data_IF_511535294440
#
_entry.id   IF_511535294440
#
_cell.length_a   1.000
_cell.length_b   1.000
_cell.length_c   1.000
_cell.angle_alpha   90.00
_cell.angle_beta   90.00
_cell.angle_gamma   90.00
#
_symmetry.space_group_name_H-M   'P 1'
#
loop_
_entity.id
_entity.type
_entity.pdbx_description
1 polymer ?
#
# COMPACT_ATOMS: atom_id res chain seq x y z
N UNK A 1 13.89 33.46 19.72
CA UNK A 1 12.78 32.70 19.07
C UNK A 1 13.52 31.80 18.25
N UNK A 2 14.05 30.62 19.22
CA UNK A 2 14.58 29.54 18.24
C UNK A 2 14.48 29.37 16.83
N UNK A 3 15.72 29.60 15.71
CA UNK A 3 15.36 29.14 14.88
C UNK A 3 14.97 28.31 14.08
N UNK A 4 15.07 27.15 14.76
CA UNK A 4 14.10 26.18 14.34
C UNK A 4 12.58 25.68 15.00
N UNK A 5 12.31 26.73 15.76
CA UNK A 5 10.86 26.98 15.84
C UNK A 5 10.20 28.12 14.34
N UNK A 6 11.16 29.01 13.92
CA UNK A 6 10.68 29.92 12.82
C UNK A 6 10.84 28.72 11.39
N UNK A 7 11.86 28.09 11.08
CA UNK A 7 11.75 26.94 10.24
C UNK A 7 10.57 26.04 10.04
N UNK A 8 10.49 25.19 11.70
CA UNK A 8 9.12 24.56 11.87
C UNK A 8 7.89 25.03 11.05
N UNK A 9 7.71 26.43 11.86
CA UNK A 9 6.54 27.67 11.40
C UNK A 9 6.25 27.62 10.09
N UNK A 10 7.78 28.51 9.37
CA UNK A 10 7.66 28.48 7.30
C UNK A 10 6.99 26.64 6.96
N UNK A 11 7.84 25.84 7.43
CA UNK A 11 6.96 24.41 6.64
C UNK A 11 6.15 23.90 7.33
N UNK A 12 5.34 24.48 8.23
CA UNK A 12 3.79 23.78 8.70
C UNK A 12 2.84 25.18 7.56
N UNK A 13 2.83 26.22 7.28
CA UNK A 13 2.70 26.79 6.76
C UNK A 13 1.75 26.53 5.29
N UNK A 14 3.20 25.83 4.76
CA UNK A 14 3.67 24.88 3.45
C UNK A 14 2.99 23.99 3.79
N UNK A 15 3.04 23.27 4.52
CA UNK A 15 2.32 21.91 4.46
C UNK A 15 0.63 21.91 4.42
N UNK A 16 -0.14 22.76 5.50
CA UNK A 16 -1.32 22.81 5.66
C UNK A 16 -2.02 23.22 4.33
N UNK A 17 -1.51 24.22 3.31
CA UNK A 17 -1.96 24.34 1.55
C UNK A 17 -1.87 22.78 1.37
N UNK A 18 -1.02 21.41 1.36
CA UNK A 18 -0.88 20.67 0.15
C UNK A 18 -2.04 19.71 0.50
N UNK A 19 -2.83 19.73 1.80
CA UNK A 19 -3.76 18.52 2.04
C UNK A 19 -4.46 18.04 0.89
N UNK A 20 -4.98 19.42 0.54
CA UNK A 20 -6.23 19.75 -0.49
C UNK A 20 -5.82 19.20 -2.20
N UNK A 21 -4.24 19.08 -2.12
CA UNK A 21 -3.90 18.85 -3.57
C UNK A 21 -3.41 17.75 -3.66
N UNK A 22 -3.53 16.56 -2.35
CA UNK A 22 -2.84 15.65 -2.66
C UNK A 22 -4.17 14.47 -2.32
N UNK A 23 -5.19 15.34 -2.02
CA UNK A 23 -6.80 14.64 -1.86
C UNK A 23 -6.91 13.99 -3.42
N UNK A 24 -6.63 15.25 -3.98
CA UNK A 24 -7.25 14.79 -5.56
C UNK A 24 -6.43 13.87 -6.42
N UNK A 25 -4.95 13.41 -5.86
CA UNK A 25 -4.39 12.25 -6.38
C UNK A 25 -5.13 10.98 -6.10
N UNK A 26 -5.07 10.64 -7.46
CA UNK A 26 -5.77 9.00 -7.98
C UNK A 26 -4.54 8.44 -8.49
N UNK A 27 -4.50 7.23 -8.33
CA UNK A 27 -3.91 6.14 -8.80
C UNK A 27 -4.30 5.59 -10.50
N UNK A 28 -3.33 5.50 -11.05
CA UNK A 28 -3.38 4.67 -11.94
C UNK A 28 -3.25 3.34 -12.21
N UNK A 29 -4.35 2.76 -12.82
CA UNK A 29 -4.40 1.46 -12.50
C UNK A 29 -3.07 0.44 -13.96
N UNK A 30 -2.50 -0.12 -13.48
CA UNK A 30 -1.16 -0.54 -14.40
C UNK A 30 -1.77 -2.18 -14.86
N UNK A 31 -1.80 -3.25 -13.71
CA UNK A 31 -2.11 -4.30 -14.32
C UNK A 31 -2.02 -5.42 -13.32
N UNK A 32 -2.01 -6.52 -12.99
CA UNK A 32 -1.61 -8.00 -12.86
C UNK A 32 -0.18 -7.41 -12.16
N UNK A 33 -0.28 -7.86 -10.62
CA UNK A 33 0.83 -7.91 -9.43
C UNK A 33 1.91 -9.48 -10.12
N UNK A 34 1.34 -10.40 -10.68
CA UNK A 34 2.08 -11.57 -10.87
C UNK A 34 3.06 -11.08 -11.76
N UNK A 35 2.27 -10.02 -13.36
CA UNK A 35 3.01 -10.05 -14.65
C UNK A 35 4.64 -9.49 -14.01
N UNK A 36 5.79 -10.41 -13.77
CA UNK A 36 6.73 -9.26 -13.49
C UNK A 36 7.58 -8.36 -14.65
N UNK A 37 7.05 -8.61 -16.52
CA UNK A 37 7.64 -7.91 -17.34
C UNK A 37 6.85 -6.66 -17.21
N UNK A 38 5.42 -6.61 -17.08
CA UNK A 38 4.84 -5.45 -16.96
C UNK A 38 5.41 -4.58 -15.47
N UNK A 39 5.73 -5.33 -14.46
CA UNK A 39 6.58 -4.68 -13.21
C UNK A 39 7.95 -3.50 -13.91
N UNK A 40 8.63 -4.58 -14.64
CA UNK A 40 9.75 -3.83 -14.91
C UNK A 40 10.05 -2.69 -15.86
N UNK A 41 8.80 -2.43 -16.36
CA UNK A 41 8.39 -1.66 -17.57
C UNK A 41 8.17 -0.47 -16.58
N UNK A 42 7.80 -0.48 -14.83
CA UNK A 42 7.98 0.98 -14.00
C UNK A 42 9.09 1.29 -13.23
N UNK A 43 10.26 1.71 -13.64
CA UNK A 43 11.75 1.46 -13.01
C UNK A 43 11.05 3.67 -13.20
N UNK A 44 10.56 3.73 -12.21
CA UNK A 44 10.46 5.41 -11.64
C UNK A 44 10.08 5.27 -10.02
N UNK A 45 10.36 6.71 -9.32
CA UNK A 45 10.09 7.15 -8.03
C UNK A 45 8.56 7.00 -7.83
N UNK A 46 7.72 6.70 -7.09
CA UNK A 46 6.23 6.93 -6.64
C UNK A 46 5.79 6.44 -5.73
N UNK A 47 4.39 6.30 -5.45
CA UNK A 47 3.49 5.90 -4.63
C UNK A 47 2.84 4.56 -5.43
N UNK A 48 2.51 3.37 -4.78
CA UNK A 48 1.80 2.06 -5.51
C UNK A 48 1.01 1.95 -4.29
N UNK A 49 -0.02 1.39 -5.00
CA UNK A 49 -1.11 0.67 -4.52
C UNK A 49 -1.55 -0.81 -4.83
N UNK A 50 -2.04 -1.80 -3.92
CA UNK A 50 -1.73 -3.03 -4.02
C UNK A 50 -3.32 -3.70 -3.66
N UNK A 51 -4.11 -4.09 -4.44
CA UNK A 51 -5.41 -4.74 -4.18
C UNK A 51 -6.09 -5.79 -4.59
N UNK A 52 -6.49 -6.66 -4.06
CA UNK A 52 -7.06 -8.20 -3.90
C UNK A 52 -8.36 -8.23 -4.84
N UNK A 53 -8.75 -8.98 -5.67
CA UNK A 53 -9.63 -9.01 -6.24
C UNK A 53 -10.52 -9.73 -5.26
N UNK A 54 -12.24 -9.50 -5.21
CA UNK A 54 -13.06 -9.88 -4.66
C UNK A 54 -14.22 -10.65 -4.92
N UNK A 55 -14.18 -11.87 -5.94
CA UNK A 55 -14.67 -12.57 -7.06
C UNK A 55 -16.44 -12.38 -6.94
N UNK A 56 -17.00 -12.36 -5.28
CA UNK A 56 -18.20 -12.24 -5.06
C UNK A 56 -18.33 -10.88 -4.63
N UNK A 57 -19.10 -9.87 -4.90
CA UNK A 57 -19.53 -8.68 -4.78
C UNK A 57 -20.60 -8.21 -3.72
N UNK A 58 -21.21 -9.84 -3.67
CA UNK A 58 -22.75 -9.82 -2.61
C UNK A 58 -22.34 -10.04 -1.26
N UNK A 59 -21.14 -10.36 -0.81
CA UNK A 59 -20.89 -10.89 0.13
C UNK A 59 -20.60 -10.07 1.21
N UNK A 60 -21.18 -9.62 2.42
CA UNK A 60 -20.87 -8.82 3.20
C UNK A 60 -19.28 -8.66 3.33
N UNK A 61 -18.89 -7.45 3.30
CA UNK A 61 -17.54 -7.19 3.91
C UNK A 61 -16.84 -7.99 4.60
N UNK A 62 -17.28 -7.79 6.23
CA UNK A 62 -17.39 -8.60 7.35
C UNK A 62 -16.57 -10.41 7.28
N UNK A 63 -17.18 -11.09 6.41
CA UNK A 63 -17.49 -12.57 5.90
C UNK A 63 -16.12 -11.98 5.11
N UNK A 64 -16.25 -11.68 4.04
CA UNK A 64 -14.96 -11.87 2.89
C UNK A 64 -13.66 -11.38 3.82
N UNK A 65 -13.60 -10.45 4.59
CA UNK A 65 -12.67 -10.18 5.57
C UNK A 65 -12.51 -11.14 6.44
N UNK A 66 -13.15 -11.71 7.34
CA UNK A 66 -12.69 -12.62 8.06
C UNK A 66 -11.80 -14.10 7.33
N UNK A 67 -12.47 -14.39 6.17
CA UNK A 67 -11.83 -15.63 5.12
C UNK A 67 -10.43 -14.65 4.68
N UNK A 68 -10.33 -13.39 4.65
CA UNK A 68 -9.05 -12.95 4.10
C UNK A 68 -7.91 -13.52 5.38
N UNK A 69 -8.89 -12.37 6.52
CA UNK A 69 -7.80 -13.05 7.53
C UNK A 69 -7.63 -14.16 8.16
N UNK A 70 -7.78 -15.53 7.53
CA UNK A 70 -7.89 -16.87 8.19
C UNK A 70 -6.49 -17.05 7.40
N UNK A 71 -6.42 -16.47 5.86
CA UNK A 71 -5.38 -16.68 5.13
C UNK A 71 -4.25 -15.85 5.54
N UNK A 72 -4.61 -14.57 5.52
CA UNK A 72 -3.18 -13.78 6.03
C UNK A 72 -2.46 -13.73 7.06
N UNK A 73 -3.00 -14.06 8.42
CA UNK A 73 -2.39 -14.63 9.35
C UNK A 73 -2.36 -15.61 9.70
N UNK A 74 -2.10 -16.86 8.79
CA UNK A 74 -1.81 -18.10 9.28
C UNK A 74 -0.48 -17.84 10.00
N UNK A 75 -0.20 -19.11 10.50
CA UNK A 75 0.92 -19.22 11.75
C UNK A 75 2.08 -19.52 10.80
N UNK A 76 2.03 -19.78 9.75
CA UNK A 76 3.25 -19.80 8.96
C UNK A 76 3.83 -18.86 8.41
N UNK A 77 3.33 -17.69 8.10
CA UNK A 77 3.53 -16.04 7.61
C UNK A 77 3.41 -15.25 8.74
N UNK A 78 2.84 -15.53 9.23
CA UNK A 78 2.42 -14.04 10.60
C UNK A 78 3.58 -14.07 11.24
N UNK A 79 4.28 -13.13 11.55
CA UNK A 79 5.74 -12.50 12.59
C UNK A 79 6.76 -12.87 11.67
N UNK A 80 6.76 -13.85 10.40
CA UNK A 80 7.49 -13.57 9.81
C UNK A 80 7.80 -12.43 8.45
N UNK A 81 8.16 -11.40 9.36
CA UNK A 81 8.32 -9.88 8.56
C UNK A 81 7.54 -9.54 7.46
N UNK A 82 5.83 -9.68 7.64
CA UNK A 82 5.15 -9.29 7.19
C UNK A 82 4.12 -8.24 7.69
N UNK A 83 3.56 -7.63 6.56
CA UNK A 83 2.46 -6.55 7.45
C UNK A 83 1.36 -7.08 7.82
N UNK A 84 1.06 -6.48 8.77
CA UNK A 84 0.10 -6.99 10.00
C UNK A 84 -1.51 -6.08 9.35
N UNK A 85 -2.02 -6.61 9.86
CA UNK A 85 -3.96 -6.46 9.28
C UNK A 85 -4.30 -5.27 10.08
N UNK A 86 -4.64 -3.63 9.66
CA UNK A 86 -4.86 -2.99 10.87
C UNK A 86 -6.16 -2.93 10.87
N UNK A 87 -6.73 -2.64 12.45
CA UNK A 87 -8.34 -2.55 12.80
C UNK A 87 -8.73 -1.74 12.41
N UNK A 88 -7.97 -0.38 12.50
CA UNK A 88 -8.73 0.89 12.31
C UNK A 88 -9.43 0.99 10.69
N UNK A 89 -8.33 0.79 9.68
CA UNK A 89 -8.83 0.68 8.72
C UNK A 89 -9.88 -0.43 7.73
N UNK A 90 -9.50 -1.83 8.77
CA UNK A 90 -10.72 -2.59 8.89
C UNK A 90 -12.65 -1.71 8.85
N UNK A 91 -12.41 -1.01 9.63
CA UNK A 91 -13.12 -0.31 10.41
C UNK A 91 -14.03 0.73 9.17
N UNK A 92 -12.79 1.25 8.58
CA UNK A 92 -13.46 2.29 7.55
C UNK A 92 -14.04 1.71 5.85
N UNK A 93 -14.02 0.32 6.26
CA UNK A 93 -14.76 -0.21 5.52
C UNK A 93 -16.39 -0.52 5.83
N UNK A 94 -17.18 -0.29 4.99
CA UNK A 94 -18.57 -0.59 5.18
C UNK A 94 -19.12 -1.41 4.34
N UNK A 95 -18.72 -1.57 3.51
CA UNK A 95 -19.31 -2.72 1.90
C UNK A 95 -18.17 -3.08 1.56
N UNK A 96 -18.22 -4.53 0.57
CA UNK A 96 -17.30 -5.23 -0.52
C UNK A 96 -17.23 -4.14 -1.80
N UNK A 97 -15.46 -4.37 -2.07
CA UNK A 97 -15.59 -4.05 -3.48
C UNK A 97 -14.94 -5.09 -4.29
N UNK A 98 -15.16 -4.95 -5.43
CA UNK A 98 -14.59 -5.85 -6.17
C UNK A 98 -13.19 -6.37 -6.41
N UNK A 99 -12.52 -4.92 -5.91
CA UNK A 99 -11.11 -4.92 -5.38
C UNK A 99 -10.82 -3.76 -4.20
N UNK A 100 -10.56 -4.53 -3.31
CA UNK A 100 -10.06 -4.46 -1.75
C UNK A 100 -8.11 -3.92 -1.69
N UNK A 101 -8.17 -2.93 -1.18
CA UNK A 101 -6.58 -2.27 -1.36
C UNK A 101 -6.63 -2.67 -0.09
N UNK A 102 -5.02 -3.60 -0.20
CA UNK A 102 -4.38 -4.55 0.33
C UNK A 102 -3.01 -3.41 1.35
N UNK A 103 -2.43 -3.02 0.00
CA UNK A 103 -1.24 -2.36 0.77
C UNK A 103 -1.03 -1.20 0.28
N UNK A 104 -0.99 -0.48 0.73
CA UNK A 104 -0.08 1.15 0.03
C UNK A 104 1.32 1.56 0.33
N UNK A 105 1.92 1.65 -0.52
CA UNK A 105 3.68 2.39 -0.31
C UNK A 105 4.29 2.84 -1.36
N UNK A 106 5.64 3.54 -0.81
CA UNK A 106 6.06 4.32 -1.75
C UNK A 106 7.80 3.93 -2.09
N UNK A 107 8.40 4.26 -3.02
CA UNK A 107 9.83 3.73 -3.67
C UNK A 107 10.34 4.62 -4.17
N UNK A 108 11.54 4.93 -4.30
CA UNK A 108 12.16 5.74 -5.35
C UNK A 108 12.38 4.86 -6.66
N UNK A 109 12.46 3.53 -6.64
CA UNK A 109 12.11 2.56 -7.84
C UNK A 109 10.87 1.86 -7.13
N UNK A 110 10.02 1.70 -7.85
CA UNK A 110 8.67 1.08 -7.73
C UNK A 110 8.81 -0.38 -8.48
N UNK A 111 9.59 -0.68 -9.29
CA UNK A 111 9.48 -1.78 -10.09
C UNK A 111 10.49 -2.71 -9.09
N UNK A 112 11.34 -2.47 -8.66
CA UNK A 112 11.98 -3.26 -7.43
C UNK A 112 11.19 -3.49 -6.20
N UNK A 113 10.48 -2.47 -6.01
CA UNK A 113 9.68 -2.69 -4.18
C UNK A 113 8.49 -3.52 -4.92
N UNK A 114 7.58 -3.49 -5.78
CA UNK A 114 6.98 -4.75 -6.15
C UNK A 114 7.11 -5.97 -6.51
N UNK A 115 8.44 -6.02 -7.19
CA UNK A 115 8.82 -7.53 -7.20
C UNK A 115 9.61 -7.95 -6.01
N UNK A 116 9.97 -6.95 -4.85
CA UNK A 116 10.03 -7.27 -3.38
C UNK A 116 8.59 -7.45 -2.54
N UNK A 117 7.69 -7.21 -3.12
CA UNK A 117 6.08 -7.23 -2.53
C UNK A 117 6.28 -9.22 -3.05
N UNK A 118 6.65 -9.19 -3.94
CA UNK A 118 6.08 -10.81 -4.88
C UNK A 118 7.45 -11.65 -4.45
N UNK A 119 8.71 -11.34 -4.52
CA UNK A 119 9.66 -12.87 -4.30
C UNK A 119 11.20 -12.40 -2.98
N UNK A 120 10.39 -11.55 -2.22
CA UNK A 120 11.09 -11.85 -1.03
C UNK A 120 10.72 -12.86 0.03
N UNK A 121 11.61 -13.66 0.21
CA UNK A 121 11.50 -14.81 1.22
C UNK A 121 10.67 -14.69 2.44
N UNK A 122 10.41 -15.58 2.88
CA UNK A 122 9.43 -15.22 4.56
C UNK A 122 10.74 -14.89 5.51
N UNK A 123 11.90 -15.65 5.71
CA UNK A 123 13.01 -15.24 6.62
C UNK A 123 13.59 -13.72 6.15
N UNK A 124 13.02 -13.21 4.81
CA UNK A 124 14.17 -11.84 5.01
C UNK A 124 13.69 -10.58 5.92
N UNK A 125 14.51 -9.64 6.41
CA UNK A 125 13.69 -8.96 7.40
C UNK A 125 13.38 -7.59 7.03
N UNK A 126 12.59 -7.52 6.12
CA UNK A 126 11.45 -6.51 5.33
C UNK A 126 10.68 -6.56 5.89
N UNK A 127 9.06 -5.13 4.87
CA UNK A 127 7.99 -5.95 5.10
C UNK A 127 7.30 -5.76 3.87
N UNK A 128 8.00 -6.82 2.81
CA UNK A 128 7.21 -7.47 1.98
C UNK A 128 6.31 -7.94 2.01
N UNK A 129 5.07 -7.57 1.18
CA UNK A 129 3.87 -9.05 1.57
C UNK A 129 4.08 -10.25 1.16
N UNK A 130 5.47 -10.61 0.77
CA UNK A 130 5.62 -12.10 0.18
C UNK A 130 5.02 -12.79 -0.34
N UNK A 131 4.29 -12.52 -1.51
CA UNK A 131 2.80 -13.42 -2.10
C UNK A 131 3.38 -14.42 -2.44
N UNK A 132 4.83 -14.92 -3.58
CA UNK A 132 4.76 -16.22 -3.85
C UNK A 132 5.32 -16.97 -2.75
N UNK A 133 5.71 -16.51 -1.64
CA UNK A 133 6.07 -17.50 -0.17
C UNK A 133 4.66 -17.78 0.74
N UNK A 134 3.39 -17.41 0.03
CA UNK A 134 2.46 -17.10 1.09
C UNK A 134 1.42 -18.48 0.29
N UNK A 135 1.92 -19.86 0.04
CA UNK A 135 1.41 -20.61 -0.83
C UNK A 135 -0.29 -20.77 -0.57
N UNK A 136 -1.13 -20.37 0.29
CA UNK A 136 -2.26 -20.44 0.69
C UNK A 136 -2.81 -19.17 -0.48
N UNK A 137 -2.11 -18.24 -0.87
CA UNK A 137 -3.01 -16.62 -1.62
C UNK A 137 -2.58 -17.21 -2.83
N UNK A 138 -2.46 -18.31 -3.21
CA UNK A 138 -1.74 -18.37 -4.61
C UNK A 138 -2.94 -18.19 -6.21
N UNK A 139 -4.04 -18.55 -5.16
CA UNK A 139 -4.87 -18.28 -6.22
C UNK A 139 -5.67 -17.11 -6.07
N UNK A 140 -5.24 -16.42 -5.20
CA UNK A 140 -5.60 -14.80 -5.38
C UNK A 140 -5.56 -13.95 -6.57
N UNK A 141 -6.06 -13.07 -7.03
CA UNK A 141 -6.18 -12.35 -7.92
C UNK A 141 -5.23 -11.28 -7.48
N UNK A 142 -4.05 -10.57 -7.48
CA UNK A 142 -3.89 -8.84 -7.31
C UNK A 142 -3.76 -8.20 -8.60
N UNK A 143 -3.58 -7.10 -8.37
CA UNK A 143 -3.34 -5.83 -9.26
C UNK A 143 -2.71 -4.89 -8.47
N UNK A 144 -2.14 -3.97 -9.23
CA UNK A 144 -1.25 -2.55 -9.02
C UNK A 144 -1.67 -1.79 -9.79
N UNK A 145 -1.62 -0.47 -9.18
CA UNK A 145 -1.76 0.79 -9.33
C UNK A 145 -0.95 1.86 -9.09
N UNK A 146 -0.28 3.01 -9.83
CA UNK A 146 0.98 3.62 -9.68
C UNK A 146 0.61 5.12 -9.63
N UNK A 147 1.30 6.36 -8.68
CA UNK A 147 1.36 7.25 -9.41
C UNK A 147 2.76 7.31 -9.20
N UNK A 148 3.08 8.11 -10.33
CA UNK A 148 4.65 8.74 -10.78
C UNK A 148 4.62 9.69 -9.94
N UNK A 149 6.13 9.78 -9.39
CA UNK A 149 6.41 10.96 -8.34
C UNK A 149 8.10 11.81 -8.90
N UNK A 150 8.03 12.60 -9.49
CA UNK A 150 9.21 13.33 -9.59
C UNK A 150 9.34 14.37 -9.22
N UNK A 151 10.24 14.85 -8.05
CA UNK A 151 9.51 15.72 -7.64
C UNK A 151 11.53 15.66 -6.90
N UNK A 152 12.16 17.05 -6.51
CA UNK A 152 13.38 17.22 -5.87
C UNK A 152 13.44 16.75 -4.38
N UNK A 153 12.22 17.23 -3.44
CA UNK A 153 11.64 17.40 -2.21
C UNK A 153 10.96 15.72 -1.78
N UNK A 154 11.75 14.44 -2.19
CA UNK A 154 11.16 13.33 -2.69
C UNK A 154 11.07 13.34 -0.99
N UNK A 155 11.82 12.91 -0.23
CA UNK A 155 11.81 12.75 1.55
C UNK A 155 11.27 13.75 2.41
N UNK A 156 10.97 14.82 1.86
CA UNK A 156 9.25 15.50 2.45
C UNK A 156 8.47 15.58 1.64
N UNK A 157 8.30 15.09 0.74
CA UNK A 157 7.05 15.20 0.08
C UNK A 157 6.31 13.94 0.51
N UNK A 158 7.21 12.31 -0.13
CA UNK A 158 6.49 11.01 -0.10
C UNK A 158 6.08 10.96 1.55
N UNK A 159 6.44 11.01 2.16
CA UNK A 159 5.84 10.53 3.62
C UNK A 159 4.67 10.79 4.01
N UNK A 160 4.31 12.30 2.98
CA UNK A 160 2.79 12.93 3.64
C UNK A 160 2.33 12.53 2.69
N UNK A 161 2.41 12.16 1.15
CA UNK A 161 1.43 11.97 0.13
C UNK A 161 1.16 10.39 0.55
N UNK A 162 1.87 9.38 0.92
CA UNK A 162 1.62 8.02 1.59
C UNK A 162 0.56 8.30 2.52
N UNK A 163 0.26 8.98 3.66
CA UNK A 163 -0.13 9.29 4.72
C UNK A 163 -1.45 9.51 4.46
N UNK A 164 -1.48 11.18 3.20
CA UNK A 164 -2.78 10.74 3.29
C UNK A 164 -3.99 10.21 2.15
N UNK A 165 -2.75 9.07 1.22
CA UNK A 165 -3.73 8.29 0.32
C UNK A 165 -3.96 7.02 1.32
N UNK A 166 -2.65 7.05 2.39
CA UNK A 166 -3.79 5.59 3.34
C UNK A 166 -4.97 5.86 4.19
N UNK A 167 -4.76 7.10 4.92
CA UNK A 167 -6.28 7.66 5.10
C UNK A 167 -7.09 8.05 4.19
N UNK A 168 -7.23 8.36 3.16
CA UNK A 168 -8.47 8.51 1.98
C UNK A 168 -8.85 6.96 1.70
N UNK A 169 -7.92 5.92 1.35
CA UNK A 169 -8.05 4.20 0.69
C UNK A 169 -8.29 3.76 2.21
N UNK A 170 -8.02 3.46 3.13
CA UNK A 170 -7.88 2.63 4.38
C UNK A 170 -7.30 1.43 3.60
N UNK A 171 -6.00 0.85 3.21
CA UNK A 171 -5.82 0.09 3.11
C UNK A 171 -5.47 -1.13 4.32
N UNK A 172 -5.55 -2.35 3.84
CA UNK A 172 -6.11 -3.36 5.00
C UNK A 172 -4.72 -3.84 5.74
N UNK A 173 -4.06 -3.60 5.03
CA UNK A 173 -2.41 -4.34 5.79
C UNK A 173 -1.23 -3.45 5.73
N UNK A 174 -0.36 -3.61 6.59
CA UNK A 174 0.54 -2.15 6.41
C UNK A 174 1.20 -2.22 7.50
N UNK A 175 2.33 -1.03 8.11
CA UNK A 175 2.87 -0.91 9.52
C UNK A 175 2.40 -0.25 10.14
N UNK A 176 1.50 0.84 9.78
CA UNK A 176 0.65 1.94 10.87
C UNK A 176 -0.95 2.01 10.53
#
# INVERSE_FOLDING_TARGET
MNEIKKIDSELSDVLAGLDKTFETLDFELIGDLRNEELIKNHQYSGIYLIEIECANSDMPFLTWFEEFKTKWDKEAYKKRWTPSIKKKRVKAHNELKRWMPIYIGKSRDISGRLLGHLNLRLDQPTTGLKLNARTNMDTENFRFSTIKVEVDNYDIILPIVERILRDKINPLVGRQ
#
